data_IF_614511398458
#
_entry.id   IF_614511398458
#
_cell.length_a   1.000
_cell.length_b   1.000
_cell.length_c   1.000
_cell.angle_alpha   90.00
_cell.angle_beta   90.00
_cell.angle_gamma   90.00
#
_symmetry.space_group_name_H-M   'P 1'
#
loop_
_entity.id
_entity.type
_entity.pdbx_description
1 polymer ?
#
# COMPACT_ATOMS: atom_id res chain seq x y z
N UNK A 1 51.72 -6.00 -45.95
CA UNK A 1 50.44 -6.90 -44.84
C UNK A 1 51.08 -5.72 -43.73
N UNK A 2 49.73 -5.13 -43.74
CA UNK A 2 50.08 -3.71 -42.83
C UNK A 2 49.03 -4.14 -41.13
N UNK A 3 49.60 -4.62 -40.19
CA UNK A 3 49.37 -4.80 -38.97
C UNK A 3 48.72 -3.61 -38.04
N UNK A 4 48.43 -2.57 -38.04
CA UNK A 4 48.06 -1.60 -37.62
C UNK A 4 47.34 -1.57 -36.19
N UNK A 5 48.41 -1.06 -35.26
CA UNK A 5 48.23 -0.96 -33.87
C UNK A 5 46.99 0.06 -33.41
N UNK A 6 46.09 -0.55 -32.98
CA UNK A 6 44.77 0.16 -32.30
C UNK A 6 45.27 -0.23 -30.76
N UNK A 7 46.10 0.79 -30.05
CA UNK A 7 46.02 0.83 -28.66
C UNK A 7 44.91 1.45 -27.99
N UNK A 8 43.99 1.05 -27.94
CA UNK A 8 42.70 0.84 -27.22
C UNK A 8 42.74 1.56 -25.91
N UNK A 9 42.84 2.61 -25.92
CA UNK A 9 43.42 3.71 -24.38
C UNK A 9 41.82 3.17 -23.64
N UNK A 10 42.04 2.52 -22.81
CA UNK A 10 40.95 2.08 -21.46
C UNK A 10 41.11 3.18 -20.42
N UNK A 11 39.99 4.41 -20.88
CA UNK A 11 39.53 5.74 -20.03
C UNK A 11 39.65 4.78 -18.12
N UNK A 12 40.34 5.12 -17.19
CA UNK A 12 40.24 4.64 -15.94
C UNK A 12 38.73 5.34 -15.47
N UNK A 13 38.10 4.33 -14.63
CA UNK A 13 36.71 4.50 -14.50
C UNK A 13 36.44 5.55 -13.37
N UNK A 14 35.78 6.69 -13.75
CA UNK A 14 35.38 8.10 -12.85
C UNK A 14 34.94 7.36 -11.49
N UNK A 15 35.97 7.60 -10.38
CA UNK A 15 35.49 7.62 -8.97
C UNK A 15 33.98 8.04 -8.91
N UNK A 16 32.99 7.04 -8.32
CA UNK A 16 31.72 7.13 -7.40
C UNK A 16 32.05 8.84 -6.98
N UNK A 17 31.38 9.11 -7.20
CA UNK A 17 30.64 10.56 -5.66
C UNK A 17 30.67 9.97 -4.38
N UNK A 18 31.98 9.82 -3.54
CA UNK A 18 32.04 9.82 -2.30
C UNK A 18 30.80 10.49 -1.10
N UNK A 19 29.59 10.04 -0.67
CA UNK A 19 28.91 10.69 -0.16
C UNK A 19 29.96 11.65 1.41
N UNK A 20 29.94 12.68 1.42
CA UNK A 20 30.25 13.03 2.45
C UNK A 20 29.53 13.37 4.07
N UNK A 21 30.70 13.46 5.00
CA UNK A 21 29.88 12.85 6.49
C UNK A 21 28.39 13.27 6.73
N UNK A 22 28.17 12.13 6.64
CA UNK A 22 26.85 12.43 7.08
C UNK A 22 26.40 13.33 8.78
N UNK A 23 25.78 14.93 8.24
CA UNK A 23 25.51 15.06 9.49
C UNK A 23 24.14 14.94 10.18
N UNK A 24 24.59 14.26 11.30
CA UNK A 24 23.91 13.40 12.53
C UNK A 24 22.22 14.24 11.70
N UNK A 25 21.24 13.35 11.21
CA UNK A 25 19.95 13.77 11.18
C UNK A 25 18.94 12.90 12.82
N UNK A 26 18.56 14.05 13.43
CA UNK A 26 17.91 13.53 14.46
C UNK A 26 17.01 11.96 14.36
N UNK A 27 17.39 11.06 15.46
CA UNK A 27 16.71 9.76 15.07
C UNK A 27 15.35 10.10 15.19
N UNK A 28 14.46 9.84 13.58
CA UNK A 28 12.81 9.95 13.54
C UNK A 28 12.53 8.63 14.60
N UNK A 29 12.27 9.19 15.74
CA UNK A 29 11.27 8.69 16.57
C UNK A 29 10.38 7.76 15.71
N UNK A 30 10.51 6.72 15.46
CA UNK A 30 9.68 5.31 14.71
C UNK A 30 8.26 6.04 15.38
N UNK A 31 7.44 6.75 14.67
CA UNK A 31 6.36 6.81 14.41
C UNK A 31 5.47 5.53 15.18
N UNK A 32 4.58 4.95 15.90
CA UNK A 32 4.01 3.57 15.94
C UNK A 32 3.72 3.32 14.45
N UNK A 33 4.09 2.18 13.71
CA UNK A 33 3.88 1.60 12.71
C UNK A 33 2.20 1.94 12.24
N UNK A 34 1.43 2.83 11.60
CA UNK A 34 -0.12 2.77 11.48
C UNK A 34 -0.39 1.41 11.73
N UNK A 35 -1.26 1.06 13.00
CA UNK A 35 -1.87 -0.37 13.33
C UNK A 35 -2.96 -0.30 12.12
N UNK A 36 -2.71 -1.30 11.38
CA UNK A 36 -3.70 -1.76 10.34
C UNK A 36 -4.82 -1.71 10.77
N UNK A 37 -5.80 -0.98 10.19
CA UNK A 37 -7.16 -1.01 10.58
C UNK A 37 -7.76 -2.44 10.38
N UNK A 38 -8.08 -2.40 11.64
CA UNK A 38 -8.75 -3.98 11.27
C UNK A 38 -9.72 -3.93 10.23
N UNK A 39 -10.10 -3.92 8.93
CA UNK A 39 -11.18 -3.99 8.69
C UNK A 39 -11.65 -5.41 8.45
N UNK A 40 -13.08 -5.10 10.10
CA UNK A 40 -12.93 -6.25 10.83
C UNK A 40 -14.14 -6.98 9.53
N UNK A 41 -14.44 -8.38 9.42
CA UNK A 41 -15.30 -9.09 8.96
C UNK A 41 -16.29 -8.91 9.79
N UNK A 42 -17.49 -8.74 9.15
CA UNK A 42 -19.07 -8.27 9.69
C UNK A 42 -19.36 -8.81 11.05
N UNK A 43 -18.93 -10.27 10.68
CA UNK A 43 -18.92 -11.83 11.97
C UNK A 43 -17.79 -11.62 12.89
N UNK A 44 -16.86 -10.48 13.34
CA UNK A 44 -16.24 -10.42 14.23
C UNK A 44 -16.38 -9.07 15.41
N UNK A 45 -17.26 -8.09 14.79
CA UNK A 45 -17.52 -7.55 16.06
C UNK A 45 -18.53 -7.99 16.84
N UNK A 46 -17.91 -7.70 18.25
CA UNK A 46 -19.20 -8.29 19.36
C UNK A 46 -20.58 -7.71 19.07
N UNK A 47 -21.21 -7.95 19.94
CA UNK A 47 -22.76 -7.20 19.88
C UNK A 47 -23.11 -5.90 20.43
N UNK A 48 -22.14 -5.45 21.62
CA UNK A 48 -21.70 -4.18 21.92
C UNK A 48 -21.16 -3.13 21.21
N UNK A 49 -20.10 -3.94 20.33
CA UNK A 49 -19.08 -2.80 19.32
C UNK A 49 -20.06 -2.84 18.29
N UNK A 50 -21.58 -3.58 17.53
CA UNK A 50 -22.06 -3.66 16.60
C UNK A 50 -23.14 -2.68 17.30
N UNK A 51 -23.86 -2.50 18.40
CA UNK A 51 -24.31 -1.54 18.96
C UNK A 51 -24.56 -0.44 18.85
N UNK A 52 -23.03 -0.06 19.21
CA UNK A 52 -22.46 1.15 19.49
C UNK A 52 -22.07 1.76 17.79
N UNK A 53 -21.60 0.96 16.61
CA UNK A 53 -21.69 1.74 15.72
C UNK A 53 -23.22 2.10 14.77
N UNK A 54 -24.15 1.02 15.20
CA UNK A 54 -26.02 1.49 15.20
C UNK A 54 -26.46 2.59 15.36
N UNK A 55 -25.83 2.96 16.97
CA UNK A 55 -26.53 3.84 17.53
C UNK A 55 -25.66 5.30 17.30
N UNK A 56 -24.61 5.22 16.44
CA UNK A 56 -23.62 6.23 16.08
C UNK A 56 -24.16 6.69 14.79
N UNK A 57 -24.26 5.43 13.75
CA UNK A 57 -24.75 5.63 12.61
C UNK A 57 -25.97 6.86 12.22
N UNK A 58 -26.99 6.81 12.83
CA UNK A 58 -27.68 8.13 12.29
C UNK A 58 -27.30 9.54 12.71
N UNK A 59 -25.97 9.67 14.04
CA UNK A 59 -25.58 11.20 13.84
C UNK A 59 -24.55 11.72 12.85
N UNK A 60 -23.97 10.74 12.36
CA UNK A 60 -22.98 11.01 11.53
C UNK A 60 -23.00 9.81 10.17
N UNK A 61 -23.59 10.69 8.93
CA UNK A 61 -23.49 10.30 7.58
C UNK A 61 -21.85 9.38 7.15
N UNK A 62 -20.70 10.78 6.91
CA UNK A 62 -19.43 10.10 6.81
C UNK A 62 -19.23 8.89 7.96
N UNK A 63 -19.34 8.70 8.67
CA UNK A 63 -18.92 7.81 9.68
C UNK A 63 -19.78 6.63 8.93
N UNK A 64 -20.71 6.25 8.75
CA UNK A 64 -21.56 5.06 8.20
C UNK A 64 -21.09 5.19 7.07
N UNK A 65 -21.15 6.02 6.31
CA UNK A 65 -20.37 5.82 4.44
C UNK A 65 -18.66 4.96 4.86
N UNK A 66 -18.19 5.88 5.20
CA UNK A 66 -16.57 5.16 5.49
C UNK A 66 -16.75 3.86 5.94
N UNK A 67 -17.58 3.33 7.55
CA UNK A 67 -17.34 2.21 7.87
C UNK A 67 -18.18 1.19 6.75
N UNK A 68 -19.09 1.41 6.06
CA UNK A 68 -19.58 0.42 4.53
C UNK A 68 -18.44 0.64 3.74
N UNK A 69 -17.88 1.78 3.43
CA UNK A 69 -17.27 1.79 2.89
C UNK A 69 -15.57 0.35 2.82
N UNK A 70 -15.04 0.55 4.13
CA UNK A 70 -14.26 0.06 4.62
C UNK A 70 -14.75 -1.71 4.64
N UNK A 71 -15.67 -2.06 5.41
CA UNK A 71 -16.31 -3.05 5.14
C UNK A 71 -16.62 -3.75 4.16
N UNK A 72 -16.82 -3.01 2.34
CA UNK A 72 -17.12 -3.51 0.92
C UNK A 72 -15.61 -3.48 0.59
N UNK A 73 -14.45 -2.87 1.03
CA UNK A 73 -13.27 -3.49 0.48
C UNK A 73 -12.53 -4.51 1.14
N UNK A 74 -13.17 -4.84 2.32
CA UNK A 74 -12.36 -6.18 2.88
C UNK A 74 -13.39 -7.00 2.46
N UNK A 75 -14.10 -7.35 1.85
CA UNK A 75 -15.04 -8.41 1.21
C UNK A 75 -14.09 -8.29 -0.24
N UNK A 76 -13.71 -7.32 -0.81
CA UNK A 76 -13.11 -7.51 -2.32
C UNK A 76 -12.17 -7.58 -1.90
N UNK A 77 -11.12 -7.33 -1.00
CA UNK A 77 -9.58 -8.39 -0.16
C UNK A 77 -9.75 -10.06 -0.39
N UNK A 78 -10.83 -9.99 -0.90
CA UNK A 78 -10.85 -11.84 -0.68
C UNK A 78 -11.08 -12.31 -2.24
N UNK A 79 -9.82 -12.89 -2.98
CA UNK A 79 -9.65 -12.97 -4.25
C UNK A 79 -11.14 -13.90 -4.98
N UNK A 80 -11.76 -13.44 -5.31
CA UNK A 80 -12.58 -14.15 -6.42
C UNK A 80 -12.63 -13.69 -8.04
N UNK A 81 -13.55 -14.34 -8.75
CA UNK A 81 -13.87 -13.95 -10.40
C UNK A 81 -14.63 -12.84 -10.30
N UNK A 82 -14.28 -11.91 -11.08
CA UNK A 82 -15.35 -10.29 -10.79
C UNK A 82 -14.61 -9.54 -10.07
N UNK A 83 -13.58 -9.85 -9.13
CA UNK A 83 -13.48 -8.68 -8.20
C UNK A 83 -12.86 -7.70 -8.63
N UNK A 84 -11.72 -7.45 -9.78
CA UNK A 84 -11.54 -6.20 -10.48
C UNK A 84 -12.71 -5.55 -11.25
N UNK A 85 -13.89 -6.60 -11.78
CA UNK A 85 -14.66 -5.20 -11.77
C UNK A 85 -15.29 -5.06 -10.22
N UNK A 86 -15.77 -5.45 -9.12
CA UNK A 86 -16.43 -4.90 -8.17
C UNK A 86 -15.68 -3.80 -7.50
N UNK A 87 -13.57 -4.11 -7.69
CA UNK A 87 -13.10 -2.96 -7.06
C UNK A 87 -13.54 -1.48 -8.01
N UNK A 88 -14.18 -1.36 -9.16
CA UNK A 88 -14.41 -0.41 -10.10
C UNK A 88 -15.72 0.64 -9.56
N UNK A 89 -16.53 -0.46 -9.23
CA UNK A 89 -17.58 -0.06 -8.48
C UNK A 89 -17.29 0.26 -7.47
N UNK A 90 -16.92 -0.12 -6.47
CA UNK A 90 -16.49 0.36 -4.77
C UNK A 90 -15.37 1.67 -5.10
N UNK A 91 -14.98 2.02 -6.16
CA UNK A 91 -14.11 3.20 -6.59
C UNK A 91 -15.02 4.56 -6.32
N UNK A 92 -16.00 3.83 -7.56
CA UNK A 92 -16.99 5.00 -8.10
C UNK A 92 -17.95 5.33 -6.66
N UNK A 93 -18.23 4.11 -6.22
CA UNK A 93 -19.40 4.50 -4.31
C UNK A 93 -18.59 5.57 -3.43
N UNK A 94 -16.96 4.90 -3.23
CA UNK A 94 -16.36 6.06 -2.64
C UNK A 94 -15.98 7.22 -2.80
N UNK A 95 -15.97 7.56 -4.16
CA UNK A 95 -15.90 9.24 -4.75
C UNK A 95 -17.07 9.69 -4.83
N UNK A 96 -18.78 9.26 -4.12
CA UNK A 96 -19.80 10.17 -4.54
C UNK A 96 -20.37 10.11 -2.71
N UNK A 97 -19.67 9.50 -2.15
CA UNK A 97 -19.31 10.15 -0.55
C UNK A 97 -18.79 11.13 0.07
N UNK A 98 -19.00 12.60 0.88
CA UNK A 98 -18.06 13.23 0.86
C UNK A 98 -16.81 12.91 1.93
N UNK A 99 -15.86 11.99 1.27
CA UNK A 99 -14.80 11.29 1.70
C UNK A 99 -13.55 12.11 1.73
N UNK A 100 -13.00 13.39 1.71
CA UNK A 100 -11.97 13.43 1.22
C UNK A 100 -10.69 12.62 1.27
N UNK A 101 -10.43 12.33 2.59
CA UNK A 101 -9.09 11.28 2.64
C UNK A 101 -9.67 10.70 1.42
N UNK A 102 -10.83 9.93 1.45
CA UNK A 102 -10.78 8.37 0.80
C UNK A 102 -11.08 9.00 -0.71
N UNK A 103 -11.25 10.50 -1.04
CA UNK A 103 -11.31 10.71 -2.64
C UNK A 103 -9.50 10.70 -3.02
N UNK A 104 -8.63 10.60 -1.70
CA UNK A 104 -7.55 10.58 -2.63
C UNK A 104 -6.54 9.66 -2.49
N UNK A 105 -7.23 9.06 -1.91
CA UNK A 105 -6.68 7.21 -1.72
C UNK A 105 -7.13 6.71 -3.11
N UNK A 106 -8.19 7.06 -3.51
CA UNK A 106 -9.43 6.37 -4.42
C UNK A 106 -8.60 6.61 -6.06
N UNK A 107 -8.13 7.91 -5.97
CA UNK A 107 -7.32 8.48 -7.08
C UNK A 107 -5.99 7.99 -7.41
N UNK A 108 -5.57 7.67 -6.59
CA UNK A 108 -4.16 7.11 -6.62
C UNK A 108 -4.29 5.93 -6.94
N UNK A 109 -5.16 4.87 -6.04
CA UNK A 109 -5.35 3.72 -6.15
C UNK A 109 -6.22 3.66 -7.94
N UNK A 110 -6.99 4.29 -8.40
CA UNK A 110 -7.15 4.44 -10.10
C UNK A 110 -5.64 4.83 -10.87
N UNK A 111 -5.02 5.33 -10.09
CA UNK A 111 -3.59 5.39 -11.10
C UNK A 111 -2.87 4.22 -11.56
N UNK A 112 -3.15 3.22 -10.40
CA UNK A 112 -2.36 2.08 -10.26
C UNK A 112 -3.16 0.72 -10.94
N UNK A 113 -4.54 1.31 -11.60
CA UNK A 113 -5.99 0.50 -11.90
C UNK A 113 -5.98 -1.54 -11.70
N UNK A 114 -4.68 -1.36 -13.10
CA UNK A 114 -4.34 -2.25 -13.46
C UNK A 114 -3.40 -3.72 -12.60
N UNK A 115 -2.62 -2.89 -12.31
CA UNK A 115 -1.88 -3.36 -11.03
C UNK A 115 -2.85 -3.98 -9.94
N UNK A 116 -3.73 -3.54 -9.69
CA UNK A 116 -4.43 -3.61 -8.46
C UNK A 116 -5.78 -4.43 -8.61
N UNK A 117 -6.18 -4.43 -9.94
CA UNK A 117 -6.85 -5.68 -10.45
C UNK A 117 -6.52 -6.76 -10.91
N UNK A 118 -4.41 -7.22 -11.09
CA UNK A 118 -3.84 -8.06 -11.32
C UNK A 118 -3.73 -8.61 -9.86
N UNK A 119 -3.27 -7.46 -9.18
CA UNK A 119 -3.55 -8.69 -7.55
C UNK A 119 -4.93 -8.88 -7.11
N UNK A 120 -5.83 -8.80 -6.91
CA UNK A 120 -7.36 -9.27 -7.04
C UNK A 120 -7.57 -10.66 -7.73
N UNK A 121 -6.84 -11.09 -8.66
CA UNK A 121 -7.27 -11.83 -9.93
C UNK A 121 -6.13 -13.13 -10.11
N UNK A 122 -4.86 -12.64 -9.79
CA UNK A 122 -4.04 -13.76 -10.13
C UNK A 122 -3.52 -14.25 -8.86
N UNK A 123 -2.89 -15.33 -8.83
CA UNK A 123 -2.85 -16.26 -7.74
C UNK A 123 -1.36 -15.47 -7.50
N UNK A 124 -0.65 -14.36 -7.56
CA UNK A 124 0.89 -14.48 -7.16
C UNK A 124 -0.11 -13.10 -5.89
N UNK A 125 1.21 -13.40 -5.12
CA UNK A 125 1.15 -12.61 -3.90
C UNK A 125 2.33 -11.78 -3.57
N UNK A 126 2.61 -10.55 -3.11
CA UNK A 126 4.03 -9.71 -2.72
C UNK A 126 4.23 -10.71 -1.63
N UNK A 127 3.10 -10.98 -0.64
CA UNK A 127 3.35 -11.16 0.88
C UNK A 127 4.92 -12.06 1.29
N UNK A 128 5.65 -12.91 0.52
CA UNK A 128 6.62 -13.91 0.70
C UNK A 128 7.71 -13.10 0.11
N UNK A 129 7.72 -11.76 -0.28
CA UNK A 129 9.32 -11.15 -1.07
C UNK A 129 8.91 -9.51 -0.22
N UNK A 130 7.39 -9.45 0.32
CA UNK A 130 7.45 -8.51 1.33
C UNK A 130 8.42 -8.90 2.91
N UNK A 131 7.96 -10.27 2.86
CA UNK A 131 8.46 -10.48 4.54
C UNK A 131 9.72 -10.91 4.23
N UNK A 132 10.48 -11.00 3.29
CA UNK A 132 12.14 -11.45 2.91
C UNK A 132 13.10 -9.58 3.64
N UNK A 133 12.36 -9.39 2.20
CA UNK A 133 12.47 -7.51 2.51
C UNK A 133 12.51 -7.00 3.86
N UNK A 134 11.42 -7.51 4.71
CA UNK A 134 11.68 -6.97 5.84
C UNK A 134 12.20 -7.62 6.70
N UNK A 135 12.69 -8.92 6.92
CA UNK A 135 13.49 -9.78 7.88
C UNK A 135 14.69 -8.74 7.58
N UNK A 136 15.41 -8.86 6.14
CA UNK A 136 16.76 -8.41 5.65
C UNK A 136 16.65 -6.87 6.55
N UNK A 137 16.06 -5.86 6.04
CA UNK A 137 15.69 -4.87 6.86
C UNK A 137 15.71 -4.58 7.95
N UNK A 138 15.47 -5.59 8.76
CA UNK A 138 15.29 -5.73 10.69
C UNK A 138 17.02 -5.86 10.27
N UNK A 139 17.01 -6.95 10.41
CA UNK A 139 19.13 -7.21 10.46
C UNK A 139 20.03 -6.23 10.27
N UNK A 140 19.88 -5.56 8.84
CA UNK A 140 20.39 -4.49 8.59
C UNK A 140 20.29 -3.30 9.83
N UNK A 141 19.48 -2.99 10.45
CA UNK A 141 19.20 -1.89 11.57
C UNK A 141 19.68 -2.31 12.76
N UNK A 142 19.44 -3.33 12.91
CA UNK A 142 20.43 -4.48 14.07
C UNK A 142 21.82 -4.23 14.41
N UNK A 143 22.63 -4.01 13.22
CA UNK A 143 23.62 -3.54 12.90
C UNK A 143 24.43 -2.41 12.81
#
# INVERSE_FOLDING_TARGET
MTGTALHRQLEPARPLHQPGPRRGRPARTLAPAPRPLPAHPPDRLKDHQRERVEAARPACHEMTALAHLIHHLAVLLDPAHGTATLLSTWITSAQAEDLPRLHAFTRDLGKDRAAAGAALTLPHHNGGTEGVNNKTKLVKRQM
#
